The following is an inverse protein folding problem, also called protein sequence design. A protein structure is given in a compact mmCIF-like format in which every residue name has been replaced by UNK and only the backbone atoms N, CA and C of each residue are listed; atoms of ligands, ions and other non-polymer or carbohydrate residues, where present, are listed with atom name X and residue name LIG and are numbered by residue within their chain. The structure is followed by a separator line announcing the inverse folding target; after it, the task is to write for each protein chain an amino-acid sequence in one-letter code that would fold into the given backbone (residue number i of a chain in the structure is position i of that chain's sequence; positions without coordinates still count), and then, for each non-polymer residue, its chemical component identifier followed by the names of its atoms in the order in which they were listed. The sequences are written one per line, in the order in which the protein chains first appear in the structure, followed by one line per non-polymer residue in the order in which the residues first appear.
data_IF_842345204469
#
_entry.id   IF_842345204469
#
_cell.length_a   1.000
_cell.length_b   1.000
_cell.length_c   1.000
_cell.angle_alpha   90.00
_cell.angle_beta   90.00
_cell.angle_gamma   90.00
#
_symmetry.space_group_name_H-M   'P 1'
#
loop_
_entity.id
_entity.type
_entity.pdbx_description
1 polymer ?
#
# COMPACT_ATOMS: atom_id res chain seq x y z
N UNK A 1 11.36 0.51 17.81
CA UNK A 1 12.84 0.71 17.27
C UNK A 1 12.39 0.47 15.75
N UNK A 2 12.82 1.37 14.79
CA UNK A 2 12.61 1.39 13.18
C UNK A 2 13.56 0.35 12.51
N UNK A 3 12.97 -0.74 12.16
CA UNK A 3 13.50 -1.83 11.67
C UNK A 3 14.50 -1.48 9.91
N UNK A 4 13.45 -0.45 9.13
CA UNK A 4 13.86 0.21 8.27
C UNK A 4 13.63 1.62 7.69
N UNK A 5 14.16 2.40 7.82
CA UNK A 5 14.11 4.05 7.73
C UNK A 5 13.77 4.22 6.22
N UNK A 6 14.25 3.31 5.25
CA UNK A 6 13.95 3.51 3.73
C UNK A 6 12.47 3.36 3.52
N UNK A 7 11.81 2.94 3.82
CA UNK A 7 10.74 2.82 3.18
C UNK A 7 9.78 3.69 3.45
N UNK A 8 10.12 4.93 4.61
CA UNK A 8 9.09 5.96 4.35
C UNK A 8 10.23 7.14 3.51
N UNK A 9 10.89 6.80 2.76
CA UNK A 9 11.41 7.87 1.80
C UNK A 9 10.86 8.05 0.47
N UNK A 10 10.48 9.29 0.16
CA UNK A 10 9.77 9.79 -0.21
C UNK A 10 9.84 8.76 -2.12
N UNK A 11 10.97 8.59 -2.13
CA UNK A 11 11.90 7.80 -3.62
C UNK A 11 11.40 6.82 -3.10
N UNK A 12 11.23 5.50 -2.38
CA UNK A 12 11.13 4.19 -2.59
C UNK A 12 9.71 3.83 -2.66
N UNK A 13 9.55 2.99 -3.73
CA UNK A 13 9.02 1.98 -4.44
C UNK A 13 8.58 0.97 -3.75
N UNK A 14 7.39 1.13 -3.51
CA UNK A 14 6.18 -0.47 -2.34
C UNK A 14 6.28 -1.39 -3.40
N UNK A 15 6.73 -2.53 -2.15
CA UNK A 15 6.34 -3.90 -3.06
C UNK A 15 5.17 -4.54 -3.94
N UNK A 16 4.29 -3.81 -3.38
CA UNK A 16 2.94 -3.71 -3.86
C UNK A 16 1.96 -2.31 -3.57
N UNK A 17 1.12 -1.79 -4.46
CA UNK A 17 0.65 -0.59 -4.88
C UNK A 17 -0.83 -0.96 -5.10
N UNK A 18 -1.00 -0.37 -4.15
CA UNK A 18 -2.56 -0.50 -3.35
C UNK A 18 -3.17 0.81 -3.91
N UNK A 19 -4.72 0.15 -4.01
CA UNK A 19 -6.12 1.44 -4.37
C UNK A 19 -5.81 1.94 -6.29
N UNK A 20 -4.82 1.10 -6.91
CA UNK A 20 -4.47 1.70 -8.34
C UNK A 20 -4.20 0.04 -9.03
N UNK A 21 -4.57 -0.97 -9.02
CA UNK A 21 -5.05 -1.84 -9.49
C UNK A 21 -5.14 -1.78 -10.76
N UNK A 22 -6.13 -0.73 -11.05
CA UNK A 22 -6.81 -0.68 -12.86
C UNK A 22 -5.54 0.59 -12.95
N UNK A 23 -5.14 1.60 -12.92
CA UNK A 23 -4.29 2.34 -13.72
C UNK A 23 -2.81 1.34 -13.53
N UNK A 24 -2.63 0.45 -12.67
CA UNK A 24 -1.58 -0.77 -13.14
C UNK A 24 -1.55 -1.53 -14.45
N UNK A 25 -2.80 -2.23 -14.25
CA UNK A 25 -2.90 -2.86 -15.19
C UNK A 25 -3.03 -2.19 -16.54
N UNK A 26 -3.49 -0.87 -16.45
CA UNK A 26 -3.58 -0.21 -17.92
C UNK A 26 -2.26 0.18 -18.45
N UNK A 27 -1.64 0.48 -17.51
CA UNK A 27 -0.02 0.67 -17.90
C UNK A 27 1.21 -0.06 -18.46
N UNK A 28 0.77 -1.80 -17.97
CA UNK A 28 1.49 -2.50 -17.83
C UNK A 28 0.93 -3.22 -19.31
N UNK A 29 -0.28 -2.87 -19.97
CA UNK A 29 -0.92 -3.44 -20.85
C UNK A 29 -0.22 -2.79 -21.60
N UNK A 30 -0.13 -1.29 -22.03
CA UNK A 30 0.41 -0.37 -22.77
C UNK A 30 1.55 -0.60 -23.11
N UNK A 31 2.49 -1.37 -21.80
CA UNK A 31 3.98 -1.59 -22.28
C UNK A 31 4.30 -3.23 -22.49
N UNK A 32 2.95 -3.96 -22.38
CA UNK A 32 3.36 -5.51 -22.70
C UNK A 32 4.21 -5.59 -23.58
N UNK A 33 3.91 -4.93 -25.04
CA UNK A 33 4.35 -5.49 -26.33
C UNK A 33 6.25 -5.52 -26.66
N UNK A 34 6.51 -4.66 -25.30
CA UNK A 34 8.44 -4.25 -25.10
C UNK A 34 8.79 -5.46 -24.77
N UNK A 35 8.32 -6.92 -23.76
CA UNK A 35 8.59 -7.84 -23.64
C UNK A 35 9.23 -8.87 -24.73
N UNK A 36 8.13 -8.75 -26.00
CA UNK A 36 8.33 -8.90 -27.23
C UNK A 36 9.09 -8.75 -28.04
N UNK A 37 9.77 -7.70 -27.82
CA UNK A 37 10.90 -7.06 -28.38
C UNK A 37 9.89 -5.73 -29.79
N UNK A 38 8.66 -5.51 -29.21
CA UNK A 38 7.89 -4.73 -30.39
C UNK A 38 8.01 -3.39 -29.39
N UNK A 39 7.50 -2.50 -29.48
CA UNK A 39 7.33 -1.09 -29.43
C UNK A 39 6.20 -0.76 -28.31
N UNK A 40 6.25 -0.17 -27.34
CA UNK A 40 4.88 -0.29 -26.33
C UNK A 40 4.31 0.82 -26.73
N UNK A 41 3.32 1.38 -26.13
CA UNK A 41 2.26 2.64 -26.24
C UNK A 41 3.35 3.73 -25.50
N UNK A 42 3.18 5.46 -26.07
CA UNK A 42 3.16 6.17 -25.41
C UNK A 42 2.13 6.26 -24.48
N UNK A 43 2.90 6.12 -23.25
CA UNK A 43 1.88 6.82 -22.11
C UNK A 43 1.81 7.86 -21.29
N UNK A 44 0.91 9.00 -21.07
CA UNK A 44 1.13 10.13 -20.33
C UNK A 44 0.11 9.82 -19.21
N UNK A 45 0.82 10.35 -18.04
CA UNK A 45 -0.01 9.80 -16.73
C UNK A 45 0.08 11.80 -15.82
N UNK A 46 -0.96 11.59 -16.17
CA UNK A 46 -1.57 12.93 -15.53
C UNK A 46 -2.90 13.03 -13.67
N UNK A 47 -2.77 14.30 -13.30
CA UNK A 47 -3.45 13.81 -12.25
C UNK A 47 -3.39 15.03 -11.14
N UNK A 48 -4.38 15.21 -9.66
CA UNK A 48 -3.75 16.03 -8.92
C UNK A 48 -2.11 16.38 -8.65
N UNK A 49 -1.36 17.62 -8.24
CA UNK A 49 -0.12 17.66 -8.16
C UNK A 49 -0.22 17.27 -6.24
N UNK A 50 0.97 16.76 -6.71
CA UNK A 50 1.11 16.06 -5.25
C UNK A 50 1.92 14.45 -5.48
N UNK A 51 2.65 14.23 -4.29
CA UNK A 51 3.18 12.84 -4.41
C UNK A 51 2.61 11.67 -4.45
N UNK A 52 1.08 11.46 -4.44
CA UNK A 52 0.32 10.25 -4.38
C UNK A 52 0.04 9.80 -5.59
N UNK A 53 1.17 8.95 -5.92
CA UNK A 53 1.81 7.23 -6.59
C UNK A 53 1.73 7.48 -8.36
N UNK A 54 2.26 8.74 -8.93
CA UNK A 54 2.42 9.09 -10.67
C UNK A 54 3.57 8.48 -10.54
N UNK A 55 4.52 8.75 -10.10
CA UNK A 55 5.89 8.68 -10.28
C UNK A 55 6.06 7.41 -9.53
N UNK A 56 5.54 6.60 -8.66
CA UNK A 56 5.86 5.63 -8.36
C UNK A 56 4.65 4.10 -8.65
N UNK A 57 3.82 4.49 -9.10
CA UNK A 57 3.31 3.96 -10.31
C UNK A 57 3.93 3.67 -11.53
N UNK A 58 4.55 4.84 -12.27
CA UNK A 58 5.50 4.07 -13.31
C UNK A 58 7.16 3.54 -13.23
N UNK A 59 7.24 3.74 -11.78
CA UNK A 59 8.56 2.98 -11.78
C UNK A 59 8.52 1.53 -11.42
N UNK A 60 7.28 1.61 -10.63
CA UNK A 60 6.37 0.42 -10.04
C UNK A 60 6.66 -1.04 -11.30
N UNK A 61 5.59 -0.41 -12.52
CA UNK A 61 4.94 -1.14 -13.49
C UNK A 61 6.53 -1.46 -14.03
N UNK A 62 7.17 -0.32 -14.39
CA UNK A 62 9.08 -0.59 -15.24
C UNK A 62 9.50 -1.58 -14.09
N UNK A 63 9.81 -1.13 -13.42
CA UNK A 63 9.99 -2.64 -12.13
C UNK A 63 10.02 -4.17 -12.42
N UNK A 64 8.66 -4.06 -12.23
CA UNK A 64 7.99 -5.18 -12.71
C UNK A 64 7.92 -6.03 -14.13
N UNK A 65 7.87 -5.00 -15.19
CA UNK A 65 8.39 -5.70 -16.22
C UNK A 65 9.73 -6.22 -16.70
N UNK A 66 10.73 -5.59 -16.07
CA UNK A 66 11.77 -5.70 -16.15
C UNK A 66 12.57 -6.95 -14.99
N UNK A 67 11.60 -7.49 -14.40
CA UNK A 67 11.71 -8.68 -13.39
C UNK A 67 11.15 -9.80 -14.06
N UNK A 68 10.14 -9.96 -14.91
CA UNK A 68 9.43 -10.40 -15.75
C UNK A 68 10.15 -10.84 -17.43
N UNK A 69 10.61 -9.91 -17.79
CA UNK A 69 11.42 -9.44 -19.49
C UNK A 69 13.08 -9.36 -19.42
N UNK A 70 13.50 -10.24 -19.71
CA UNK A 70 14.71 -9.97 -19.79
C UNK A 70 15.42 -9.14 -21.31
N UNK A 71 16.31 -8.65 -20.95
CA UNK A 71 16.55 -7.47 -21.88
C UNK A 71 15.96 -5.65 -21.77
N UNK A 72 14.71 -5.79 -21.21
CA UNK A 72 14.32 -4.61 -21.10
C UNK A 72 15.10 -3.43 -20.16
N UNK A 73 15.58 -2.26 -20.55
CA UNK A 73 16.19 -1.29 -20.86
C UNK A 73 15.38 -0.39 -20.06
N UNK A 74 15.87 0.40 -19.06
CA UNK A 74 15.06 1.48 -18.54
C UNK A 74 15.59 3.15 -18.20
N UNK A 75 15.48 3.67 -18.63
CA UNK A 75 16.19 5.28 -18.20
C UNK A 75 14.75 5.75 -17.10
N UNK A 76 15.35 7.03 -16.98
CA UNK A 76 14.35 7.82 -16.03
C UNK A 76 15.01 9.27 -15.69
N UNK A 77 14.32 10.35 -15.75
CA UNK A 77 14.39 11.89 -15.69
C UNK A 77 13.51 12.42 -15.60
N UNK A 78 14.12 13.54 -14.42
CA UNK A 78 13.16 14.16 -13.48
C UNK A 78 13.53 15.45 -14.35
N UNK A 79 12.58 16.21 -15.11
CA UNK A 79 12.55 17.37 -15.90
C UNK A 79 12.34 18.72 -14.87
N UNK A 80 12.11 18.68 -13.34
CA UNK A 80 12.49 19.34 -12.59
C UNK A 80 13.95 19.48 -12.51
N UNK A 81 14.71 19.09 -12.48
CA UNK A 81 16.39 19.26 -12.11
C UNK A 81 17.14 19.48 -13.72
N UNK A 82 16.36 19.55 -14.87
CA UNK A 82 16.52 20.06 -16.42
C UNK A 82 15.28 19.73 -17.00
N UNK A 83 15.21 20.94 -18.13
CA UNK A 83 13.80 20.64 -18.60
C UNK A 83 14.25 20.70 -20.53
N UNK A 84 15.52 21.52 -20.57
CA UNK A 84 16.02 21.48 -21.95
C UNK A 84 16.50 20.09 -22.67
N UNK A 85 16.19 20.24 -24.05
CA UNK A 85 16.18 18.64 -24.63
C UNK A 85 17.51 18.03 -24.80
N UNK A 86 18.28 19.08 -24.50
CA UNK A 86 20.32 18.86 -24.19
C UNK A 86 20.08 17.94 -22.71
N UNK A 87 19.77 18.85 -21.70
CA UNK A 87 19.84 17.97 -20.16
C UNK A 87 19.13 16.56 -20.14
N UNK A 88 17.58 16.72 -20.92
CA UNK A 88 16.64 15.37 -20.52
C UNK A 88 17.53 14.22 -21.58
N UNK A 89 18.31 14.59 -22.89
CA UNK A 89 19.04 13.67 -23.16
C UNK A 89 19.63 12.98 -22.77
N UNK A 90 20.73 13.81 -22.05
CA UNK A 90 21.71 13.32 -21.35
C UNK A 90 21.93 13.06 -20.80
N UNK A 91 20.34 13.09 -19.52
CA UNK A 91 20.34 12.49 -18.32
C UNK A 91 19.86 11.21 -18.51
N UNK A 92 19.32 11.03 -19.65
CA UNK A 92 18.67 9.41 -20.09
C UNK A 92 19.55 8.96 -20.26
N UNK A 93 20.62 9.41 -20.88
CA UNK A 93 22.22 8.49 -21.72
C UNK A 93 22.50 7.90 -20.22
N UNK A 94 23.04 9.00 -18.99
CA UNK A 94 23.48 8.41 -18.13
C UNK A 94 23.03 7.52 -17.13
N UNK A 95 21.37 7.92 -16.99
CA UNK A 95 20.35 6.95 -16.18
C UNK A 95 20.45 5.11 -17.00
N UNK A 96 20.46 5.71 -18.30
CA UNK A 96 20.35 4.35 -19.25
C UNK A 96 21.34 3.34 -19.36
N UNK A 97 23.02 3.90 -18.95
CA UNK A 97 24.03 3.87 -19.96
C UNK A 97 24.61 4.03 -21.04
N UNK A 98 23.65 4.16 -21.88
CA UNK A 98 23.95 4.64 -23.50
C UNK A 98 24.44 5.77 -23.74
N UNK A 99 25.37 5.64 -24.36
CA UNK A 99 25.58 6.90 -25.09
C UNK A 99 26.80 7.66 -23.79
N UNK A 100 26.99 7.08 -22.53
CA UNK A 100 27.77 7.46 -21.49
C UNK A 100 28.97 8.93 -22.41
N UNK A 101 29.68 8.13 -23.31
CA UNK A 101 30.83 8.62 -23.48
C UNK A 101 30.11 10.31 -24.29
N UNK A 102 28.99 10.59 -24.43
CA UNK A 102 28.57 11.75 -25.44
C UNK A 102 28.64 13.13 -24.23
N UNK A 103 29.33 14.15 -24.24
CA UNK A 103 29.33 15.06 -23.72
C UNK A 103 27.82 15.68 -23.71
N UNK A 104 27.58 16.51 -22.38
CA UNK A 104 26.49 17.33 -22.45
C UNK A 104 26.82 18.48 -23.52
N UNK A 105 27.71 19.41 -23.48
CA UNK A 105 27.68 20.45 -23.91
C UNK A 105 28.46 19.91 -25.44
N UNK A 106 28.18 20.69 -26.69
CA UNK A 106 28.44 20.69 -27.56
C UNK A 106 28.27 19.17 -28.36
N UNK A 107 27.04 18.16 -28.09
CA UNK A 107 26.77 17.15 -28.59
C UNK A 107 25.06 17.70 -29.29
N UNK A 108 25.14 17.29 -30.17
CA UNK A 108 23.89 17.65 -30.91
C UNK A 108 23.00 16.74 -30.47
N UNK A 109 21.56 16.91 -30.77
CA UNK A 109 20.25 15.95 -30.39
C UNK A 109 20.17 14.71 -31.64
N UNK A 110 20.86 15.30 -32.37
CA UNK A 110 20.39 13.49 -33.70
C UNK A 110 21.77 12.81 -32.77
N UNK A 111 22.69 12.91 -31.91
CA UNK A 111 23.30 11.99 -31.61
C UNK A 111 23.65 11.33 -30.77
N UNK A 112 22.22 12.07 -30.06
CA UNK A 112 21.97 11.39 -28.75
C UNK A 112 20.69 10.06 -29.07
N UNK A 113 20.15 10.16 -29.96
CA UNK A 113 18.58 10.06 -30.80
C UNK A 113 19.77 8.53 -31.37
N UNK A 114 20.35 8.67 -32.23
CA UNK A 114 21.01 8.02 -32.71
C UNK A 114 21.70 6.42 -32.25
N UNK A 115 22.05 7.16 -30.65
CA UNK A 115 22.87 6.28 -30.20
C UNK A 115 21.49 5.11 -29.34
N UNK A 116 20.72 5.85 -28.84
CA UNK A 116 19.40 4.85 -28.27
C UNK A 116 18.77 4.05 -29.61
N UNK A 117 18.42 4.33 -31.04
CA UNK A 117 17.89 3.93 -31.72
C UNK A 117 18.93 2.84 -32.36
N UNK A 118 20.76 2.79 -32.27
CA UNK A 118 21.48 1.76 -32.86
C UNK A 118 21.72 0.58 -31.86
N UNK A 119 21.18 0.87 -30.27
CA UNK A 119 21.22 -0.22 -29.61
C UNK A 119 19.74 -0.81 -29.16
N UNK A 120 18.80 0.02 -30.19
CA UNK A 120 17.34 -1.14 -30.13
C UNK A 120 17.88 -1.95 -31.19
N UNK A 121 18.15 -1.59 -32.39
CA UNK A 121 18.32 -2.23 -33.95
C UNK A 121 19.32 -3.58 -33.62
N UNK A 122 20.79 -3.37 -33.05
CA UNK A 122 21.10 -4.19 -32.87
C UNK A 122 20.49 -5.29 -31.57
N UNK A 123 19.93 -5.13 -30.59
CA UNK A 123 19.22 -6.36 -30.54
C UNK A 123 17.62 -6.49 -30.52
N UNK A 124 17.10 -6.22 -31.39
CA UNK A 124 16.19 -6.24 -32.45
C UNK A 124 16.85 -7.44 -33.36
N UNK A 125 18.20 -6.98 -34.37
CA UNK A 125 18.24 -8.01 -35.31
C UNK A 125 18.97 -9.27 -34.24
N UNK A 126 19.34 -9.17 -33.25
CA UNK A 126 19.74 -10.56 -32.22
C UNK A 126 18.43 -11.24 -32.08
N UNK A 127 17.44 -11.19 -32.24
CA UNK A 127 15.84 -12.23 -31.23
C UNK A 127 15.26 -12.51 -32.78
N UNK A 128 15.10 -11.92 -33.99
CA UNK A 128 14.88 -12.68 -34.62
C UNK A 128 14.69 -11.64 -36.20
N UNK A 129 15.12 -12.68 -37.38
CA UNK A 129 15.38 -12.51 -38.95
C UNK A 129 13.85 -11.93 -39.72
N UNK A 130 13.02 -10.76 -38.71
CA UNK A 130 12.27 -10.05 -39.19
C UNK A 130 12.35 -8.44 -39.98
N UNK A 131 12.38 -8.54 -41.00
CA UNK A 131 12.55 -6.92 -41.54
C UNK A 131 11.82 -6.14 -40.71
N UNK A 132 12.12 -5.14 -39.90
CA UNK A 132 11.10 -4.33 -39.30
C UNK A 132 10.87 -2.78 -40.05
N UNK A 133 9.31 -2.47 -39.84
CA UNK A 133 9.32 -1.40 -40.78
C UNK A 133 10.40 -0.12 -40.12
N UNK A 134 10.54 0.62 -41.49
CA UNK A 134 10.98 1.75 -41.41
C UNK A 134 10.58 3.09 -40.27
N UNK A 135 10.87 3.33 -39.05
CA UNK A 135 10.25 4.26 -38.62
C UNK A 135 10.78 5.80 -38.43
N UNK A 136 10.07 6.61 -39.12
CA UNK A 136 10.59 8.10 -39.17
C UNK A 136 10.43 8.38 -37.82
N UNK A 137 11.32 8.79 -37.37
CA UNK A 137 11.28 9.88 -36.01
C UNK A 137 10.38 11.25 -36.59
N UNK A 138 8.68 10.48 -36.52
CA UNK A 138 7.56 12.02 -36.70
C UNK A 138 7.11 12.57 -35.08
N UNK A 139 6.87 13.54 -34.88
CA UNK A 139 6.08 14.17 -33.59
C UNK A 139 4.96 13.58 -33.33
N UNK A 140 4.54 12.51 -32.34
CA UNK A 140 3.72 12.19 -32.15
C UNK A 140 2.40 12.70 -31.33
N UNK A 141 1.97 13.29 -32.14
CA UNK A 141 0.60 14.09 -30.93
C UNK A 141 0.16 13.33 -29.74
N UNK A 142 -0.10 14.57 -28.94
CA UNK A 142 -0.42 13.71 -27.76
C UNK A 142 -2.01 13.20 -27.64
N UNK A 143 -2.59 13.10 -28.59
CA UNK A 143 -3.86 11.89 -28.62
C UNK A 143 -3.50 11.14 -28.93
N UNK A 144 -2.50 10.70 -29.69
CA UNK A 144 -2.08 9.24 -30.06
C UNK A 144 -2.25 8.48 -28.82
N UNK A 145 -1.69 9.23 -27.75
CA UNK A 145 -0.60 8.53 -26.31
C UNK A 145 -2.10 8.02 -25.62
N UNK A 146 -1.56 6.95 -25.32
CA UNK A 146 -2.74 6.33 -23.83
C UNK A 146 -2.39 6.91 -22.85
N UNK A 147 -3.52 7.66 -22.42
CA UNK A 147 -3.87 8.49 -20.88
C UNK A 147 -4.38 7.87 -19.93
N UNK A 148 -3.43 7.88 -18.96
CA UNK A 148 -3.75 7.41 -17.47
C UNK A 148 -3.90 8.73 -16.09
N UNK A 149 -5.02 8.54 -16.20
CA UNK A 149 -5.70 9.92 -15.11
C UNK A 149 -5.88 9.35 -13.41
N UNK A 150 -5.22 9.93 -12.96
CA UNK A 150 -4.94 9.86 -11.00
C UNK A 150 -5.91 10.68 -10.63
N UNK A 151 -7.08 9.87 -9.55
CA UNK A 151 -7.54 11.03 -8.74
C UNK A 151 -6.87 10.92 -7.51
N UNK A 152 -7.13 11.62 -6.41
CA UNK A 152 -6.72 12.05 -5.07
C UNK A 152 -6.96 10.73 -4.19
N UNK A 153 -6.39 9.84 -3.21
CA UNK A 153 -6.29 8.80 -2.37
C UNK A 153 -7.97 9.30 -1.63
N UNK A 154 -9.03 8.52 -1.43
CA UNK A 154 -9.78 8.84 -0.41
C UNK A 154 -9.27 8.96 1.10
N UNK A 155 -9.85 9.37 1.93
CA UNK A 155 -9.57 9.23 3.47
C UNK A 155 -8.86 7.74 3.98
N UNK A 156 -9.91 6.62 3.54
CA UNK A 156 -10.03 4.91 3.53
C UNK A 156 -8.56 4.49 3.19
N UNK A 157 -8.32 5.19 2.00
CA UNK A 157 -7.32 4.59 0.66
C UNK A 157 -6.10 5.03 1.10
N UNK A 158 -5.86 6.08 1.97
CA UNK A 158 -4.72 6.96 2.52
C UNK A 158 -4.51 5.99 3.89
N UNK A 159 -5.57 5.69 4.41
CA UNK A 159 -5.31 5.08 6.12
C UNK A 159 -4.74 4.16 5.50
N UNK A 160 -4.88 3.06 4.39
CA UNK A 160 -4.91 1.66 4.20
C UNK A 160 -3.26 1.78 3.75
N UNK A 161 -2.97 2.45 2.62
CA UNK A 161 -1.49 2.79 2.14
C UNK A 161 -0.16 3.64 3.42
N UNK A 162 -1.27 4.00 4.33
CA UNK A 162 0.34 4.35 5.71
C UNK A 162 0.15 3.37 6.73
N UNK A 163 -0.66 2.38 6.76
CA UNK A 163 -0.73 1.41 7.89
C UNK A 163 -0.11 0.14 7.13
N UNK A 164 -0.20 0.11 5.67
CA UNK A 164 0.99 -0.84 4.84
C UNK A 164 2.74 -0.40 5.12
N UNK A 165 2.69 0.76 4.83
CA UNK A 165 4.17 1.27 5.33
C UNK A 165 4.87 1.20 6.67
N UNK A 166 3.28 1.53 7.58
CA UNK A 166 3.95 1.61 8.86
C UNK A 166 4.48 0.37 9.04
N UNK A 167 3.62 -0.50 8.92
CA UNK A 167 4.21 -2.09 9.22
C UNK A 167 4.95 -2.56 8.90
N UNK A 168 5.73 -2.05 7.31
CA UNK A 168 6.96 -2.48 6.69
C UNK A 168 7.82 -1.88 7.64
N UNK A 169 7.91 -1.20 8.15
CA UNK A 169 8.99 0.05 8.71
C UNK A 169 9.30 0.03 10.20
N UNK A 170 8.36 0.00 11.02
CA UNK A 170 7.93 -0.24 12.31
C UNK A 170 7.78 -1.01 13.10
N UNK A 171 7.93 -1.49 14.30
CA UNK A 171 7.24 -2.53 15.24
C UNK A 171 5.47 -2.15 15.30
N UNK A 172 4.72 -3.24 15.45
CA UNK A 172 3.10 -3.25 15.53
C UNK A 172 3.26 -2.49 16.87
N UNK A 173 2.41 -1.27 17.02
CA UNK A 173 2.01 -0.26 18.14
C UNK A 173 2.93 0.94 18.42
N UNK A 174 3.62 0.73 17.69
CA UNK A 174 4.46 2.42 17.66
C UNK A 174 3.73 3.56 17.18
N UNK A 175 2.71 3.59 16.47
CA UNK A 175 1.80 4.66 16.17
C UNK A 175 0.20 3.95 16.43
N UNK A 176 -0.06 4.54 16.62
CA UNK A 176 -1.84 4.24 17.26
C UNK A 176 -2.50 4.68 15.81
N UNK A 177 -3.68 3.89 15.51
CA UNK A 177 -5.00 4.12 14.38
C UNK A 177 -5.12 5.43 14.02
N UNK A 178 -5.43 6.47 15.51
CA UNK A 178 -5.86 7.32 15.53
C UNK A 178 -5.03 8.44 14.87
N UNK A 179 -3.80 8.21 15.23
CA UNK A 179 -2.82 9.07 14.88
C UNK A 179 -2.35 9.27 13.11
N UNK A 180 -2.66 7.70 12.66
CA UNK A 180 -2.48 7.74 10.69
C UNK A 180 -3.76 8.25 10.45
N UNK A 181 -5.15 8.34 11.01
CA UNK A 181 -6.15 8.90 10.84
C UNK A 181 -6.40 10.12 10.59
N UNK A 182 -5.51 11.00 11.83
CA UNK A 182 -5.34 12.38 11.52
C UNK A 182 -4.36 12.81 10.80
N UNK A 183 -2.88 11.82 9.99
CA UNK A 183 -2.80 12.56 9.43
C UNK A 183 -2.80 11.70 7.97
N UNK A 184 -4.09 11.15 7.39
CA UNK A 184 -4.32 10.98 6.68
C UNK A 184 -5.74 12.26 6.18
N UNK A 185 -6.60 12.65 6.89
CA UNK A 185 -6.94 13.43 7.16
C UNK A 185 -6.82 15.26 6.66
N UNK A 186 -5.64 15.36 7.07
CA UNK A 186 -4.69 16.81 6.87
C UNK A 186 -4.17 16.92 5.68
N UNK A 187 -3.56 15.77 5.36
CA UNK A 187 -3.02 14.94 4.10
C UNK A 187 -3.92 15.36 2.39
N UNK A 188 -5.34 15.61 2.80
CA UNK A 188 -5.99 15.45 2.08
C UNK A 188 -5.64 14.58 0.64
N UNK A 189 -5.94 13.43 0.11
CA UNK A 189 -5.65 12.78 -0.07
C UNK A 189 -4.29 12.31 -1.32
N UNK A 190 -3.22 13.52 -0.52
CA UNK A 190 -1.44 12.91 -0.82
C UNK A 190 -1.13 11.97 -0.19
N UNK A 191 -0.80 10.92 -0.85
CA UNK A 191 0.09 10.10 0.00
C UNK A 191 1.44 10.45 0.16
N UNK A 192 2.37 11.84 -0.77
CA UNK A 192 3.46 11.89 0.03
C UNK A 192 3.50 12.86 1.00
N UNK A 193 2.60 14.04 0.89
CA UNK A 193 2.43 14.27 2.08
C UNK A 193 2.33 13.83 3.85
N UNK A 194 1.06 12.70 3.57
CA UNK A 194 0.82 12.21 4.50
C UNK A 194 1.84 10.89 5.17
N UNK A 195 3.02 10.87 4.35
CA UNK A 195 4.24 9.87 4.35
C UNK A 195 4.92 10.82 4.95
N UNK A 196 5.51 12.22 4.68
CA UNK A 196 6.05 13.27 5.42
C UNK A 196 5.98 13.69 6.81
N UNK A 197 4.19 13.73 7.17
CA UNK A 197 4.10 13.68 8.28
C UNK A 197 4.43 12.61 9.15
N UNK A 198 4.62 11.13 8.79
CA UNK A 198 4.98 9.89 9.40
C UNK A 198 6.26 10.31 10.07
N UNK A 199 6.98 11.02 9.15
CA UNK A 199 8.27 11.03 9.35
C UNK A 199 8.54 12.37 10.37
N UNK A 200 7.77 13.75 9.99
CA UNK A 200 8.03 14.82 10.77
C UNK A 200 6.10 14.99 11.11
N UNK A 201 5.70 14.77 12.66
CA UNK A 201 4.63 14.19 12.83
C UNK A 201 4.20 15.97 13.36
N UNK A 202 3.20 16.30 12.95
CA UNK A 202 2.67 17.44 13.10
C UNK A 202 2.86 17.75 15.15
N UNK A 203 2.89 19.21 15.34
CA UNK A 203 3.00 19.16 17.04
C UNK A 203 2.54 19.10 17.87
N UNK A 204 1.07 18.52 17.54
CA UNK A 204 -0.07 18.47 18.01
C UNK A 204 -0.49 17.00 18.26
N UNK A 205 0.96 16.28 17.19
CA UNK A 205 -0.11 14.74 17.47
C UNK A 205 0.85 14.42 18.59
N UNK A 206 2.03 14.80 19.50
CA UNK A 206 3.00 14.81 20.68
C UNK A 206 1.89 13.68 21.37
N UNK A 207 0.81 14.02 21.74
CA UNK A 207 0.02 13.39 22.77
C UNK A 207 -0.75 12.40 22.46
N UNK A 208 -0.93 12.10 21.65
CA UNK A 208 -1.33 10.84 20.84
C UNK A 208 -0.40 9.69 20.58
N UNK A 209 1.09 9.94 20.71
CA UNK A 209 1.97 8.90 20.72
C UNK A 209 1.69 7.90 21.93
N UNK A 210 0.89 7.72 23.03
CA UNK A 210 1.08 7.67 23.96
C UNK A 210 -0.99 6.88 24.88
N UNK A 211 -1.52 6.85 23.69
CA UNK A 211 -2.42 5.65 24.41
C UNK A 211 -2.50 4.65 23.27
N UNK A 212 -2.02 3.95 24.13
CA UNK A 212 -2.21 2.54 23.27
C UNK A 212 -3.81 2.02 23.76
N UNK A 213 -4.57 2.41 22.69
CA UNK A 213 -5.81 1.56 22.01
C UNK A 213 -5.27 0.14 21.53
N UNK A 214 -5.16 -1.18 22.25
CA UNK A 214 -4.61 -2.13 21.33
C UNK A 214 -5.85 -2.63 20.35
N UNK A 215 -5.87 -1.67 19.01
CA UNK A 215 -6.31 -2.52 17.72
C UNK A 215 -4.94 -3.39 16.91
N UNK A 216 -5.57 -4.83 17.46
CA UNK A 216 -4.03 -5.58 16.84
C UNK A 216 -3.92 -5.06 15.75
N UNK A 217 -2.35 -5.23 15.08
CA UNK A 217 -2.13 -4.97 13.79
C UNK A 217 -2.84 -6.42 12.71
N UNK A 218 -3.13 -5.93 11.67
CA UNK A 218 -3.20 -7.53 10.48
C UNK A 218 -2.41 -8.59 10.60
N UNK A 219 -2.07 -9.05 11.55
CA UNK A 219 -1.70 -10.25 11.15
C UNK A 219 -2.44 -11.37 10.30
N UNK A 220 -1.89 -12.46 9.56
CA UNK A 220 -2.92 -13.81 9.41
C UNK A 220 -3.67 -14.05 10.61
N UNK A 221 -5.23 -13.25 10.76
CA UNK A 221 -6.09 -14.22 11.61
C UNK A 221 -6.49 -15.65 10.98
N UNK A 222 -6.30 -16.64 12.30
CA UNK A 222 -6.90 -17.39 12.03
C UNK A 222 -7.99 -17.54 12.83
N UNK A 223 -9.26 -17.89 12.03
CA UNK A 223 -10.48 -18.38 13.30
C UNK A 223 -10.65 -19.27 13.56
N UNK A 224 -10.83 -19.88 14.56
CA UNK A 224 -10.80 -20.93 15.45
C UNK A 224 -12.18 -21.52 15.52
N UNK A 225 -13.01 -20.66 15.62
CA UNK A 225 -14.28 -21.01 15.87
C UNK A 225 -15.39 -19.32 15.04
N UNK A 226 -16.74 -19.63 14.46
CA UNK A 226 -17.10 -18.43 14.20
C UNK A 226 -18.65 -19.24 13.63
N UNK A 227 -19.59 -18.45 14.45
CA UNK A 227 -20.97 -18.94 13.82
C UNK A 227 -21.95 -17.99 14.20
N UNK A 228 -23.06 -17.59 12.75
CA UNK A 228 -23.96 -16.19 13.32
C UNK A 228 -25.02 -17.13 13.27
N UNK A 229 -25.99 -16.73 13.72
CA UNK A 229 -27.81 -17.66 13.95
C UNK A 229 -28.46 -16.42 14.71
N UNK A 230 -29.22 -16.23 14.24
CA UNK A 230 -30.43 -15.53 15.06
C UNK A 230 -31.23 -16.18 16.18
N UNK A 231 -31.07 -15.73 17.38
CA UNK A 231 -31.21 -16.35 18.84
C UNK A 231 -32.21 -15.11 19.32
N UNK A 232 -33.08 -15.66 20.34
CA UNK A 232 -33.86 -14.97 20.49
C UNK A 232 -33.29 -14.09 22.30
N UNK A 233 -33.39 -13.06 22.91
CA UNK A 233 -32.69 -12.74 24.21
C UNK A 233 -32.72 -13.58 25.15
N UNK A 234 -33.84 -14.20 25.46
CA UNK A 234 -33.17 -15.28 26.67
C UNK A 234 -32.20 -16.27 26.43
N UNK A 235 -32.56 -16.55 25.46
CA UNK A 235 -30.83 -17.96 24.64
C UNK A 235 -29.85 -17.50 24.73
N UNK A 236 -29.81 -15.68 24.26
CA UNK A 236 -28.77 -15.09 24.48
C UNK A 236 -28.01 -14.65 25.83
N UNK A 237 -29.03 -14.40 26.71
CA UNK A 237 -28.73 -14.31 28.11
C UNK A 237 -28.13 -15.73 28.80
N UNK A 238 -29.03 -16.27 28.35
CA UNK A 238 -28.01 -17.95 29.48
C UNK A 238 -26.65 -18.05 28.33
N UNK A 239 -26.57 -17.86 27.03
CA UNK A 239 -25.04 -18.34 26.71
C UNK A 239 -23.84 -17.35 27.75
N UNK A 240 -24.43 -16.09 27.31
CA UNK A 240 -23.44 -15.08 28.45
C UNK A 240 -23.27 -15.64 29.66
N UNK A 241 -24.31 -16.22 30.62
CA UNK A 241 -24.25 -16.41 31.86
C UNK A 241 -23.81 -17.99 32.24
N UNK A 242 -23.57 -18.65 31.25
CA UNK A 242 -22.60 -19.68 30.80
C UNK A 242 -21.58 -19.33 30.80
N UNK A 243 -20.97 -18.47 29.96
CA UNK A 243 -19.58 -17.63 30.01
C UNK A 243 -19.31 -17.19 31.14
N UNK A 244 -20.06 -16.40 32.17
CA UNK A 244 -19.67 -15.87 33.00
C UNK A 244 -19.45 -16.99 33.93
N UNK A 245 -20.31 -17.76 34.10
CA UNK A 245 -20.33 -19.11 35.37
C UNK A 245 -18.70 -19.54 35.02
N UNK A 246 -18.70 -19.96 33.53
CA UNK A 246 -16.89 -20.31 33.72
C UNK A 246 -15.99 -19.72 33.83
N UNK A 247 -16.41 -18.70 33.65
CA UNK A 247 -15.28 -17.42 34.41
C UNK A 247 -14.71 -17.32 35.29
N UNK A 248 -15.96 -17.63 36.29
CA UNK A 248 -16.18 -17.30 37.88
C UNK A 248 -15.43 -18.20 38.62
N UNK A 249 -15.87 -19.56 37.98
CA UNK A 249 -14.52 -21.03 38.08
C UNK A 249 -13.73 -21.56 37.66
N UNK A 250 -13.31 -20.62 37.01
CA UNK A 250 -11.99 -20.47 36.65
C UNK A 250 -11.97 -21.89 35.41
N UNK A 251 -12.80 -22.45 35.12
CA UNK A 251 -13.11 -23.24 34.30
C UNK A 251 -12.71 -22.95 32.66
N UNK A 252 -12.49 -24.00 31.90
CA UNK A 252 -12.18 -23.75 30.18
C UNK A 252 -13.41 -23.63 29.69
N UNK A 253 -13.20 -22.58 28.70
CA UNK A 253 -14.80 -22.53 27.38
C UNK A 253 -14.64 -23.01 26.84
N UNK A 254 -15.76 -23.70 26.52
CA UNK A 254 -15.94 -24.78 25.32
C UNK A 254 -17.45 -24.71 24.27
N UNK A 255 -16.54 -23.49 22.73
CA UNK A 255 -17.75 -23.51 22.36
C UNK A 255 -18.06 -24.55 21.13
N UNK A 256 -18.72 -24.64 21.24
CA UNK A 256 -20.07 -25.68 19.88
C UNK A 256 -20.63 -25.46 19.29
N UNK A 257 -20.19 -25.54 17.64
CA UNK A 257 -21.88 -25.71 17.01
C UNK A 257 -21.90 -27.07 15.87
N UNK A 258 -22.78 -27.67 15.68
CA UNK A 258 -22.81 -28.63 15.29
C UNK A 258 -21.91 -29.64 15.11
N UNK A 259 -21.13 -30.53 14.30
CA UNK A 259 -19.80 -30.82 14.44
C UNK A 259 -18.15 -29.99 15.02
N UNK A 260 -18.33 -29.02 14.96
CA UNK A 260 -17.01 -28.03 16.04
C UNK A 260 -16.92 -27.46 17.42
N UNK A 261 -15.91 -28.41 17.41
CA UNK A 261 -16.11 -27.61 18.64
C UNK A 261 -14.60 -27.07 19.20
N UNK A 262 -14.31 -26.08 20.27
CA UNK A 262 -13.18 -25.40 20.27
C UNK A 262 -13.16 -25.51 21.96
N UNK A 263 -11.98 -25.67 22.16
CA UNK A 263 -11.95 -25.04 23.64
C UNK A 263 -10.43 -23.89 24.17
N UNK A 264 -10.79 -23.42 25.12
CA UNK A 264 -9.57 -22.20 25.01
C UNK A 264 -9.73 -22.09 27.05
N UNK A 265 -8.76 -21.61 27.16
CA UNK A 265 -8.05 -21.58 28.87
C UNK A 265 -8.09 -20.08 29.47
N UNK A 266 -8.86 -19.77 29.30
CA UNK A 266 -8.65 -18.11 29.50
C UNK A 266 -7.53 -17.87 31.21
N UNK A 267 -6.69 -17.31 31.01
CA UNK A 267 -6.10 -17.09 32.27
C UNK A 267 -6.73 -15.97 33.14
N UNK A 268 -6.38 -16.10 34.63
CA UNK A 268 -6.76 -15.15 35.97
C UNK A 268 -7.11 -13.73 35.40
N UNK A 269 -6.86 -13.22 34.63
CA UNK A 269 -6.65 -11.96 34.19
C UNK A 269 -6.83 -11.53 33.07
N UNK A 270 -7.55 -11.91 32.09
CA UNK A 270 -7.67 -11.67 30.42
C UNK A 270 -8.18 -10.36 30.53
N UNK A 271 -7.82 -9.36 29.01
CA UNK A 271 -8.29 -7.93 28.67
C UNK A 271 -9.77 -8.54 28.47
N UNK A 272 -10.38 -7.39 29.26
CA UNK A 272 -12.20 -7.73 28.63
C UNK A 272 -12.19 -6.23 27.30
N UNK A 273 -12.68 -6.13 26.25
CA UNK A 273 -13.07 -4.99 25.95
C UNK A 273 -14.41 -5.19 25.20
N UNK A 274 -15.62 -3.70 25.49
CA UNK A 274 -16.62 -3.63 25.02
C UNK A 274 -16.57 -2.34 24.29
N UNK A 275 -17.37 -3.12 22.91
CA UNK A 275 -17.74 -2.41 21.40
C UNK A 275 -19.12 -2.24 21.27
N UNK A 276 -19.23 -1.07 20.81
CA UNK A 276 -20.81 -0.95 20.28
C UNK A 276 -20.72 -0.15 18.65
N UNK A 277 -20.70 -0.81 17.77
CA UNK A 277 -20.98 -0.04 16.33
C UNK A 277 -22.18 0.02 16.10
N UNK A 278 -22.03 1.16 15.50
CA UNK A 278 -23.55 1.48 13.79
C UNK A 278 -22.15 1.37 12.30
N UNK A 279 -22.85 0.30 12.01
CA UNK A 279 -22.06 -0.07 10.37
C UNK A 279 -23.06 0.62 9.48
N UNK A 280 -22.57 0.64 8.28
CA UNK A 280 -23.45 1.05 7.23
C UNK A 280 -23.72 2.76 7.03
N UNK A 281 -23.99 3.09 5.45
CA UNK A 281 -23.88 4.67 5.60
C UNK A 281 -24.09 5.50 6.44
N UNK A 282 -23.57 6.72 6.39
CA UNK A 282 -23.95 8.02 7.58
C UNK A 282 -24.80 8.52 6.77
N UNK A 283 -25.93 8.32 5.98
CA UNK A 283 -27.23 8.83 5.28
C UNK A 283 -28.01 8.05 5.53
N UNK A 284 -28.13 6.37 5.91
CA UNK A 284 -28.81 5.51 5.44
C UNK A 284 -28.92 4.54 6.70
N UNK A 285 -30.18 3.80 6.43
CA UNK A 285 -30.03 2.21 7.79
C UNK A 285 -28.49 2.07 7.76
N UNK A 286 -28.11 1.45 9.07
CA UNK A 286 -27.13 0.92 9.49
C UNK A 286 -27.26 -0.53 10.29
N UNK A 287 -26.39 -1.20 10.68
CA UNK A 287 -26.60 -2.02 11.27
C UNK A 287 -25.91 -2.16 13.06
N UNK A 288 -26.61 -2.37 14.01
CA UNK A 288 -25.96 -2.21 15.30
C UNK A 288 -25.67 -3.29 15.86
N UNK A 289 -24.38 -3.46 16.31
CA UNK A 289 -23.71 -4.52 16.90
C UNK A 289 -22.83 -4.29 18.50
N UNK A 290 -22.84 -4.93 19.46
CA UNK A 290 -22.25 -4.89 20.74
C UNK A 290 -21.38 -6.05 20.51
N UNK A 291 -19.86 -5.61 20.93
CA UNK A 291 -19.13 -6.61 20.64
C UNK A 291 -18.63 -7.00 22.35
N UNK A 292 -18.52 -8.33 22.94
CA UNK A 292 -17.41 -8.33 23.87
C UNK A 292 -16.53 -9.34 23.99
N UNK A 293 -15.41 -8.91 24.01
CA UNK A 293 -14.00 -9.78 23.78
C UNK A 293 -13.08 -9.70 24.98
N UNK A 294 -12.81 -11.12 25.31
CA UNK A 294 -11.76 -11.20 26.06
C UNK A 294 -10.46 -12.26 25.26
N UNK A 295 -9.32 -10.96 25.78
CA UNK A 295 -8.18 -10.96 25.13
C UNK A 295 -6.89 -11.58 25.62
N UNK A 296 -6.24 -12.44 25.46
CA UNK A 296 -5.04 -12.83 26.20
C UNK A 296 -4.10 -13.63 25.08
N UNK A 297 -2.46 -13.61 25.51
CA UNK A 297 -1.01 -13.58 24.79
C UNK A 297 -1.66 -15.77 25.03
N UNK A 298 -1.44 -16.65 24.19
CA UNK A 298 -1.33 -17.53 24.24
C UNK A 298 -0.17 -18.24 24.99
N UNK A 299 0.96 -17.52 25.21
CA UNK A 299 1.97 -17.34 26.03
C UNK A 299 2.02 -17.07 27.68
N UNK A 300 1.13 -16.22 28.09
CA UNK A 300 1.08 -15.33 28.73
C UNK A 300 0.21 -16.27 30.40
N UNK A 301 1.07 -16.58 31.16
CA UNK A 301 1.12 -16.85 32.56
C UNK A 301 0.35 -15.95 33.46
N UNK A 302 -0.26 -14.95 33.02
CA UNK A 302 -1.09 -14.28 33.94
C UNK A 302 -0.13 -13.18 34.40
N UNK A 303 0.18 -12.12 33.91
CA UNK A 303 0.58 -10.75 34.36
C UNK A 303 -0.46 -9.38 34.58
N UNK A 304 -0.45 -8.97 35.75
CA UNK A 304 -0.94 -8.14 36.02
C UNK A 304 -1.02 -7.06 35.32
N UNK A 305 -2.50 -6.17 34.90
CA UNK A 305 -3.19 -5.63 34.06
C UNK A 305 -4.35 -4.89 34.68
N UNK A 306 -4.41 -3.37 35.55
CA UNK A 306 -5.05 -2.75 36.39
C UNK A 306 -5.88 -2.05 35.37
N UNK A 307 -7.25 -2.05 35.38
CA UNK A 307 -8.51 -1.06 34.86
C UNK A 307 -9.74 -1.61 35.18
N UNK A 308 -10.74 -1.16 36.01
CA UNK A 308 -11.85 -1.27 36.71
C UNK A 308 -12.81 -1.05 35.60
N UNK A 309 -13.84 -1.94 35.03
CA UNK A 309 -14.77 -1.55 33.88
C UNK A 309 -15.65 -1.11 34.85
N UNK A 310 -16.81 -0.77 34.84
CA UNK A 310 -18.08 -0.50 35.49
C UNK A 310 -19.25 -0.67 34.78
N UNK A 311 -20.29 -0.90 34.89
CA UNK A 311 -21.34 -1.52 33.83
C UNK A 311 -23.10 -0.79 35.15
N UNK A 312 -23.20 -0.09 33.93
CA UNK A 312 -24.53 0.34 34.63
C UNK A 312 -25.58 -0.16 34.08
#
# INVERSE_FOLDING_TARGET
MITVARALETTYVPKDLEHREGQISQLAAALEPISDGMSGEHSLIFGPSGWGGKTTLAKYVVRKLRQESFGVRRAYWNCMSGSSKTEVLHGLAQDSGIGNHLSRDGTATSTFLGAFCDTDDHDRRRRLFREPPARRTREIPLLEWKTLRFRKYTHEELVDILLTRIDAVLRPGVISVDVVEYIADIAAGDAGEAIGHIENPPPHTASLFTHTSRKKPCMPEEVLFETESRQDRAAIADYLRQVADNLESDASITLTAGDQSVTMDPPSQPTFEVKAEREGPTDGPGELSIEFELEWDENDDGGDGDGDLQIE
#
